data_IF_584922857602
#
_entry.id   IF_584922857602
#
_cell.length_a   1.000
_cell.length_b   1.000
_cell.length_c   1.000
_cell.angle_alpha   90.00
_cell.angle_beta   90.00
_cell.angle_gamma   90.00
#
_symmetry.space_group_name_H-M   'P 1'
#
loop_
_entity.id
_entity.type
_entity.pdbx_description
1 polymer ?
#
# COMPACT_ATOMS: atom_id res chain seq x y z
N UNK A 1 14.99 -14.31 7.60
CA UNK A 1 13.79 -14.05 6.76
C UNK A 1 13.79 -15.13 5.80
N UNK A 2 13.27 -16.52 5.79
CA UNK A 2 13.35 -17.31 4.44
C UNK A 2 14.58 -17.72 4.60
N UNK A 3 15.84 -18.21 5.40
CA UNK A 3 17.35 -18.29 5.62
C UNK A 3 17.79 -17.34 5.43
N UNK A 4 17.87 -16.03 5.58
CA UNK A 4 18.44 -15.11 5.50
C UNK A 4 18.20 -14.57 6.85
N UNK A 5 19.83 -14.27 7.45
CA UNK A 5 20.36 -13.94 8.97
C UNK A 5 20.65 -12.67 8.68
N UNK A 6 19.90 -11.43 9.39
CA UNK A 6 20.77 -10.33 9.29
C UNK A 6 21.26 -9.61 10.52
N UNK A 7 22.16 -9.62 10.52
CA UNK A 7 23.17 -9.15 11.85
C UNK A 7 22.71 -7.87 12.18
N UNK A 8 22.97 -7.66 13.70
CA UNK A 8 22.89 -6.23 14.95
C UNK A 8 21.31 -5.55 13.62
N UNK A 9 20.06 -6.14 13.80
CA UNK A 9 19.05 -5.91 13.69
C UNK A 9 18.36 -5.16 14.76
N UNK A 10 17.84 -3.78 14.90
CA UNK A 10 17.00 -3.14 16.22
C UNK A 10 15.99 -3.68 16.06
N UNK A 11 15.21 -4.16 16.84
CA UNK A 11 13.76 -4.35 16.84
C UNK A 11 13.00 -3.83 18.13
N UNK A 12 12.22 -3.02 18.24
CA UNK A 12 11.31 -2.12 18.78
C UNK A 12 10.16 -2.90 19.54
N UNK A 13 10.57 -3.19 20.60
CA UNK A 13 8.98 -3.49 21.91
C UNK A 13 7.62 -2.86 21.59
N UNK A 14 7.07 -3.88 21.47
CA UNK A 14 5.49 -3.02 21.15
C UNK A 14 4.69 -3.28 22.47
N UNK A 15 4.61 -2.70 23.37
CA UNK A 15 3.73 -2.03 24.37
C UNK A 15 1.71 -2.53 24.28
N UNK A 16 1.82 -1.44 22.57
CA UNK A 16 0.03 -1.55 22.23
C UNK A 16 0.42 -0.64 21.32
N UNK A 17 -0.45 -1.64 20.12
CA UNK A 17 -0.76 -1.33 19.15
C UNK A 17 -1.87 -0.92 18.57
N UNK A 18 -2.04 0.10 18.05
CA UNK A 18 -3.88 0.37 17.99
C UNK A 18 -4.02 0.54 16.31
N UNK A 19 -4.90 0.20 15.37
CA UNK A 19 -5.09 0.17 14.07
C UNK A 19 -4.80 -1.06 13.26
N UNK A 20 -4.09 -2.08 14.00
CA UNK A 20 -3.94 -3.22 13.01
C UNK A 20 -4.58 -4.38 13.31
N UNK A 21 -5.47 -5.09 11.72
CA UNK A 21 -5.58 -6.57 12.78
C UNK A 21 -4.64 -7.68 12.10
N UNK A 22 -4.77 -8.03 13.85
CA UNK A 22 -3.45 -8.96 14.07
C UNK A 22 -3.15 -9.12 15.38
N UNK A 23 -2.87 -10.33 15.18
CA UNK A 23 -2.43 -10.63 16.75
C UNK A 23 -1.34 -9.74 17.34
N UNK A 24 -1.15 -9.01 18.36
CA UNK A 24 0.09 -8.22 18.67
C UNK A 24 1.24 -9.08 19.10
N UNK A 25 1.07 -9.69 19.58
CA UNK A 25 2.17 -11.04 19.52
C UNK A 25 3.03 -11.23 18.35
N UNK A 26 2.22 -11.08 16.82
CA UNK A 26 3.53 -11.04 15.51
C UNK A 26 4.14 -10.26 15.31
N UNK A 27 3.97 -8.68 15.77
CA UNK A 27 4.96 -7.81 15.44
C UNK A 27 4.60 -7.23 13.62
N UNK A 28 5.23 -5.99 13.77
CA UNK A 28 5.30 -5.56 11.89
C UNK A 28 6.70 -5.20 11.53
N UNK A 29 6.69 -5.74 10.01
CA UNK A 29 7.69 -5.48 9.65
C UNK A 29 8.07 -4.81 8.53
N UNK A 30 7.93 -3.42 9.01
CA UNK A 30 8.66 -2.37 8.36
C UNK A 30 9.34 -2.13 7.42
N UNK A 31 9.05 -1.62 6.32
CA UNK A 31 9.36 -0.91 4.84
C UNK A 31 9.63 0.27 4.16
N UNK A 32 9.07 1.05 5.11
CA UNK A 32 9.31 2.49 5.01
C UNK A 32 10.62 3.28 5.26
N UNK A 33 10.71 4.26 4.85
CA UNK A 33 12.33 4.89 4.49
C UNK A 33 12.91 5.44 6.23
N UNK A 34 13.92 5.00 6.44
CA UNK A 34 14.97 5.15 7.50
C UNK A 34 14.59 6.83 7.84
N UNK A 35 14.24 7.95 7.10
CA UNK A 35 13.74 9.06 7.73
C UNK A 35 12.52 9.16 8.72
N UNK A 36 11.98 7.73 8.83
CA UNK A 36 10.26 7.67 9.32
C UNK A 36 10.80 7.00 10.68
N UNK A 37 12.11 6.67 11.08
CA UNK A 37 12.63 5.61 12.08
C UNK A 37 12.50 6.43 13.25
N UNK A 38 12.40 6.03 14.60
CA UNK A 38 13.07 6.89 15.42
C UNK A 38 14.35 6.66 16.68
N UNK A 39 14.97 7.38 16.10
CA UNK A 39 16.54 7.32 16.52
C UNK A 39 17.42 7.41 15.69
N UNK A 40 16.89 7.38 14.12
CA UNK A 40 18.21 7.56 13.41
C UNK A 40 18.30 5.77 12.94
N UNK A 41 17.49 4.80 13.67
CA UNK A 41 17.36 3.49 13.37
C UNK A 41 17.25 2.73 12.08
N UNK A 42 17.95 2.29 11.69
CA UNK A 42 17.99 1.52 10.62
C UNK A 42 16.90 0.23 10.18
N UNK A 43 15.93 0.78 9.17
CA UNK A 43 15.36 -0.46 8.57
C UNK A 43 15.41 -1.72 8.10
N UNK A 44 14.67 -2.46 8.39
CA UNK A 44 16.15 -4.27 8.33
C UNK A 44 16.40 -4.70 6.55
N UNK A 45 15.45 -4.07 5.85
CA UNK A 45 15.93 -3.41 4.40
C UNK A 45 17.21 -3.04 3.70
N UNK A 46 17.45 -1.82 4.77
CA UNK A 46 18.72 -1.46 5.10
C UNK A 46 19.87 -2.22 5.36
N UNK A 47 19.59 -2.85 6.02
CA UNK A 47 20.54 -4.08 7.01
C UNK A 47 20.90 -5.32 5.73
N UNK A 48 20.07 -5.86 5.12
CA UNK A 48 19.70 -6.71 4.40
C UNK A 48 20.84 -6.42 3.25
N UNK A 49 20.46 -4.66 2.38
CA UNK A 49 21.63 -4.23 1.50
C UNK A 49 22.76 -4.34 1.65
N UNK A 50 23.00 -3.03 3.08
CA UNK A 50 24.20 -3.09 3.23
C UNK A 50 25.37 -4.06 4.11
N UNK A 51 24.37 -5.17 4.00
CA UNK A 51 25.43 -6.77 4.67
C UNK A 51 25.59 -7.51 3.32
N UNK A 52 24.80 -7.17 1.57
CA UNK A 52 25.03 -8.07 1.37
C UNK A 52 24.46 -9.24 0.89
N UNK A 53 23.30 -9.15 1.69
CA UNK A 53 22.28 -10.08 1.91
C UNK A 53 20.93 -10.49 0.45
N UNK A 54 20.94 -9.47 -0.27
CA UNK A 54 20.39 -9.06 -1.26
C UNK A 54 20.95 -8.66 -2.29
N UNK A 55 20.50 -8.90 -3.53
CA UNK A 55 21.42 -8.54 -4.56
C UNK A 55 21.08 -7.17 -4.99
N UNK A 56 19.31 -6.86 -5.21
CA UNK A 56 18.75 -6.11 -5.55
C UNK A 56 18.17 -5.11 -4.33
N UNK A 57 18.03 -3.95 -3.82
CA UNK A 57 17.32 -2.94 -3.72
C UNK A 57 15.85 -3.18 -3.97
N UNK A 58 15.34 -4.63 -4.25
CA UNK A 58 14.11 -4.53 -4.74
C UNK A 58 13.32 -5.77 -3.27
N UNK A 59 12.05 -4.48 -2.92
CA UNK A 59 10.75 -5.73 -2.16
C UNK A 59 9.76 -5.84 -3.33
N UNK A 60 8.89 -7.16 -3.80
CA UNK A 60 7.93 -7.67 -4.19
C UNK A 60 7.08 -8.24 -3.75
N UNK A 61 5.97 -8.19 -4.61
CA UNK A 61 5.09 -9.06 -3.69
C UNK A 61 4.25 -9.89 -4.93
N UNK A 62 3.63 -10.50 -5.31
CA UNK A 62 2.64 -11.33 -5.84
C UNK A 62 1.64 -11.67 -4.96
N UNK A 63 0.30 -11.90 -5.80
CA UNK A 63 -0.81 -11.80 -4.80
C UNK A 63 -1.96 -12.76 -5.27
N UNK A 64 -1.64 -13.40 -6.42
CA UNK A 64 -2.62 -14.93 -7.19
C UNK A 64 -1.77 -15.38 -8.27
N UNK A 65 -2.10 -16.81 -8.46
CA UNK A 65 -2.76 -17.86 -7.22
C UNK A 65 -1.85 -17.98 -6.14
N UNK A 66 -0.19 -17.65 -6.04
CA UNK A 66 0.18 -18.18 -4.80
C UNK A 66 1.09 -16.89 -4.04
N UNK A 67 0.40 -16.76 -2.68
CA UNK A 67 0.80 -15.00 -2.43
C UNK A 67 1.97 -15.56 -2.06
N UNK A 68 3.26 -14.54 -2.12
CA UNK A 68 4.40 -14.46 -2.14
C UNK A 68 5.09 -13.10 -1.88
N UNK A 69 5.84 -12.57 -0.81
CA UNK A 69 7.15 -11.20 -0.75
C UNK A 69 8.03 -12.47 -0.83
N UNK A 70 8.62 -11.03 -1.33
CA UNK A 70 10.12 -11.65 -2.12
C UNK A 70 11.14 -10.24 -1.61
N UNK A 71 12.25 -10.80 -0.79
CA UNK A 71 13.31 -9.49 -0.78
C UNK A 71 14.63 -9.66 -1.30
N UNK A 72 14.72 -8.50 -2.48
CA UNK A 72 15.90 -8.97 -3.33
C UNK A 72 15.94 -8.83 -5.00
N UNK A 73 14.71 -8.56 -5.42
CA UNK A 73 14.75 -8.34 -6.59
C UNK A 73 12.75 -9.12 -6.78
N UNK A 74 13.17 -9.35 -7.91
CA UNK A 74 11.41 -10.03 -8.68
C UNK A 74 11.56 -11.10 -9.65
N UNK A 75 10.39 -12.04 -9.10
CA UNK A 75 10.20 -13.11 -9.89
C UNK A 75 9.94 -12.83 -11.18
N UNK A 76 10.63 -13.12 -12.04
CA UNK A 76 10.56 -12.66 -13.63
C UNK A 76 9.65 -13.90 -14.34
N UNK A 77 9.10 -15.23 -13.55
CA UNK A 77 8.48 -16.08 -14.24
C UNK A 77 7.02 -15.63 -13.67
N UNK A 78 7.13 -14.99 -13.26
CA UNK A 78 5.50 -14.18 -12.37
C UNK A 78 4.70 -13.17 -13.63
N UNK A 79 5.57 -12.62 -14.23
CA UNK A 79 4.49 -11.39 -15.10
C UNK A 79 5.40 -11.37 -16.42
N UNK A 80 5.06 -10.68 -17.78
CA UNK A 80 5.51 -11.12 -19.17
C UNK A 80 5.87 -9.85 -19.53
N UNK A 81 5.18 -8.53 -18.80
CA UNK A 81 5.45 -6.58 -18.97
C UNK A 81 6.34 -6.21 -18.56
N UNK A 82 6.78 -5.18 -19.01
CA UNK A 82 7.28 -4.62 -18.42
C UNK A 82 7.33 -3.36 -17.24
N UNK A 83 7.95 -3.62 -16.05
CA UNK A 83 7.63 -2.74 -14.89
C UNK A 83 7.84 -1.54 -14.87
N UNK A 84 6.66 -0.80 -14.65
CA UNK A 84 6.68 0.70 -14.54
C UNK A 84 6.94 1.33 -12.93
N UNK A 85 8.18 2.16 -12.87
CA UNK A 85 8.09 2.69 -11.46
C UNK A 85 7.81 4.56 -11.96
N UNK A 86 7.42 4.51 -10.75
CA UNK A 86 7.15 6.12 -10.38
C UNK A 86 7.59 6.14 -9.25
N UNK A 87 8.26 7.92 -9.10
CA UNK A 87 9.21 8.04 -8.91
C UNK A 87 8.52 8.59 -7.06
N UNK A 88 9.67 8.11 -6.24
CA UNK A 88 8.84 8.71 -4.98
C UNK A 88 8.93 10.21 -4.21
N UNK A 89 7.74 10.52 -3.98
CA UNK A 89 8.03 11.78 -4.14
C UNK A 89 8.66 12.53 -2.68
N UNK A 90 8.70 12.37 -1.59
CA UNK A 90 9.12 12.41 -0.42
C UNK A 90 9.43 10.61 0.45
N UNK A 91 10.96 10.71 0.84
CA UNK A 91 11.23 9.53 1.08
C UNK A 91 11.26 9.26 2.33
N UNK A 92 10.09 9.22 2.49
CA UNK A 92 9.33 8.97 4.33
C UNK A 92 8.55 7.79 3.85
N UNK A 93 7.47 7.62 3.40
CA UNK A 93 6.69 6.76 2.96
C UNK A 93 6.83 6.64 1.49
N UNK A 94 6.62 5.13 0.94
CA UNK A 94 6.27 4.73 -0.60
C UNK A 94 4.96 5.92 -0.87
N UNK A 95 5.63 6.90 -1.16
CA UNK A 95 4.35 8.13 -1.67
C UNK A 95 4.90 8.15 -2.97
N UNK A 96 3.83 8.30 -3.69
CA UNK A 96 3.81 8.94 -5.20
C UNK A 96 2.53 10.07 -5.45
N UNK A 97 3.08 10.72 -6.70
CA UNK A 97 2.55 11.82 -6.94
C UNK A 97 1.15 11.32 -8.30
N UNK A 98 -0.24 11.44 -7.86
CA UNK A 98 -0.85 11.58 -8.86
C UNK A 98 -1.25 12.59 -9.77
N UNK A 99 -1.20 12.49 -10.69
CA UNK A 99 -1.75 14.05 -11.72
C UNK A 99 -2.93 13.83 -11.44
N UNK A 100 -3.63 13.16 -11.29
CA UNK A 100 -5.61 13.44 -11.08
C UNK A 100 -5.86 11.89 -11.51
N UNK A 101 -7.17 12.13 -10.56
CA UNK A 101 -7.97 10.92 -10.69
C UNK A 101 -9.59 11.01 -11.52
N UNK A 102 -9.45 10.42 -11.94
CA UNK A 102 -10.53 10.75 -12.88
C UNK A 102 -11.75 9.54 -13.35
N UNK A 103 -13.10 9.85 -13.31
CA UNK A 103 -14.11 9.29 -13.77
C UNK A 103 -14.78 9.22 -15.12
N UNK A 104 -14.39 8.45 -16.08
CA UNK A 104 -14.87 8.70 -17.34
C UNK A 104 -13.86 9.94 -17.94
N UNK A 105 -14.58 11.28 -18.23
CA UNK A 105 -13.76 12.03 -18.75
C UNK A 105 -13.93 13.28 -17.84
N UNK A 106 -14.66 13.10 -16.06
CA UNK A 106 -14.63 14.11 -15.04
C UNK A 106 -13.02 13.69 -14.16
N UNK A 107 -12.67 14.63 -13.76
CA UNK A 107 -11.69 14.58 -12.80
C UNK A 107 -11.88 15.05 -11.61
N UNK A 108 -11.77 14.15 -10.47
CA UNK A 108 -12.63 14.33 -9.62
C UNK A 108 -11.52 14.44 -8.46
N UNK A 109 -10.24 14.61 -8.49
CA UNK A 109 -9.32 15.16 -7.42
C UNK A 109 -7.69 15.30 -8.79
N UNK A 110 -7.20 16.75 -8.62
CA UNK A 110 -6.21 17.22 -9.54
C UNK A 110 -4.54 17.23 -9.12
N UNK A 111 -4.63 16.96 -7.94
CA UNK A 111 -3.11 16.16 -7.67
C UNK A 111 -3.26 15.79 -6.54
N UNK A 112 -2.91 14.48 -6.20
CA UNK A 112 -3.10 13.85 -4.86
C UNK A 112 -1.65 12.81 -4.53
N UNK A 113 -1.02 12.92 -3.57
CA UNK A 113 -0.34 12.42 -3.13
C UNK A 113 -0.84 11.23 -2.93
N UNK A 114 -0.39 9.92 -2.73
CA UNK A 114 -0.59 8.37 -2.40
C UNK A 114 0.35 7.70 -1.39
N UNK A 115 0.41 6.90 -0.63
CA UNK A 115 0.97 5.78 -0.09
C UNK A 115 0.49 4.81 -0.09
N UNK A 116 1.21 4.27 -1.15
CA UNK A 116 1.28 2.40 -0.93
C UNK A 116 1.76 2.28 0.24
N UNK A 117 0.33 1.14 1.00
CA UNK A 117 0.42 0.45 1.84
C UNK A 117 -0.16 -1.06 2.02
N UNK A 118 0.95 -2.00 1.95
CA UNK A 118 0.85 -3.07 2.02
C UNK A 118 0.19 -3.79 3.60
N UNK A 119 -0.49 -2.94 4.29
CA UNK A 119 -1.03 -3.35 5.84
C UNK A 119 -2.60 -2.55 5.61
N UNK A 120 -2.79 -1.62 4.94
CA UNK A 120 -4.13 -1.33 4.52
C UNK A 120 -4.68 -1.80 3.61
N UNK A 121 -5.90 -2.88 3.61
CA UNK A 121 -6.54 -3.34 2.93
C UNK A 121 -7.43 -2.38 1.44
N UNK A 122 -8.39 -1.31 2.48
CA UNK A 122 -8.67 -0.42 1.55
C UNK A 122 -8.13 0.89 1.06
N UNK A 123 -8.77 1.48 -0.29
CA UNK A 123 -8.19 2.70 -0.61
C UNK A 123 -8.80 3.86 0.16
N UNK A 124 -7.83 4.66 0.19
CA UNK A 124 -8.13 5.77 1.28
C UNK A 124 -8.20 7.49 0.61
N UNK A 125 -8.71 8.01 0.83
CA UNK A 125 -8.67 9.31 0.57
C UNK A 125 -9.33 10.56 1.36
N UNK A 126 -9.13 11.96 1.14
CA UNK A 126 -9.35 13.04 1.78
C UNK A 126 -11.49 13.34 1.61
N UNK A 127 -12.00 13.31 2.37
CA UNK A 127 -13.61 13.10 2.18
C UNK A 127 -14.08 13.29 1.35
N UNK A 128 -13.94 14.74 0.90
CA UNK A 128 -14.64 16.20 -0.53
C UNK A 128 -14.43 14.84 -1.44
N UNK A 129 -13.17 14.61 -2.14
CA UNK A 129 -12.60 13.98 -3.52
C UNK A 129 -13.27 12.50 -3.26
N UNK A 130 -13.37 11.82 -2.15
CA UNK A 130 -14.15 10.59 -1.86
C UNK A 130 -15.64 10.78 -2.52
N UNK A 131 -16.14 11.54 -1.62
CA UNK A 131 -17.61 12.17 -2.33
C UNK A 131 -17.74 12.72 -3.21
N UNK A 132 -16.89 13.13 -3.66
CA UNK A 132 -16.79 14.00 -5.21
C UNK A 132 -16.57 12.32 -6.23
N UNK A 133 -16.11 11.75 -6.10
CA UNK A 133 -15.91 10.14 -6.90
C UNK A 133 -17.25 9.47 -6.39
N UNK A 134 -17.91 9.31 -5.54
CA UNK A 134 -18.93 8.57 -5.11
C UNK A 134 -19.96 9.25 -6.31
N UNK A 135 -20.32 10.22 -5.93
CA UNK A 135 -21.56 11.22 -6.63
C UNK A 135 -20.99 10.67 -8.12
N UNK A 136 -19.68 11.42 -8.55
CA UNK A 136 -19.59 10.64 -10.17
C UNK A 136 -19.98 9.15 -10.62
N UNK A 137 -20.02 8.84 -10.06
CA UNK A 137 -20.02 7.21 -10.31
C UNK A 137 -21.83 6.55 -9.80
N UNK A 138 -22.47 7.21 -9.06
CA UNK A 138 -23.54 6.77 -8.67
C UNK A 138 -23.59 6.34 -7.68
N UNK A 139 -22.01 6.23 -6.95
CA UNK A 139 -22.41 4.97 -5.34
C UNK A 139 -23.33 5.62 -4.54
N UNK A 140 -23.38 4.35 -3.52
CA UNK A 140 -23.91 5.50 -2.42
C UNK A 140 -23.11 4.92 -1.28
N UNK A 141 -23.30 6.29 0.04
CA UNK A 141 -22.78 5.79 1.11
C UNK A 141 -23.34 4.89 2.04
N UNK A 142 -22.54 3.40 2.90
CA UNK A 142 -23.58 3.04 3.32
C UNK A 142 -23.60 3.68 4.61
N UNK A 143 -24.25 3.59 5.47
CA UNK A 143 -24.10 4.74 6.75
C UNK A 143 -23.86 4.00 8.14
N UNK A 144 -24.04 2.90 7.96
CA UNK A 144 -23.23 1.74 8.85
C UNK A 144 -21.93 1.43 8.90
N UNK A 145 -21.56 1.44 7.80
CA UNK A 145 -19.65 1.00 7.92
C UNK A 145 -19.00 2.24 7.29
N UNK A 146 -19.52 3.19 7.26
CA UNK A 146 -19.02 4.63 6.69
C UNK A 146 -18.20 4.54 4.95
N UNK A 147 -18.37 3.63 4.67
CA UNK A 147 -18.02 3.38 3.32
C UNK A 147 -18.81 3.30 1.95
N UNK A 148 -17.99 3.55 0.99
CA UNK A 148 -18.64 4.32 -0.32
C UNK A 148 -17.91 3.05 -1.78
N UNK A 149 -19.22 2.47 -2.14
CA UNK A 149 -19.43 1.62 -3.46
C UNK A 149 -19.54 2.13 -4.46
N UNK A 150 -19.08 0.86 -5.46
CA UNK A 150 -19.50 1.11 -6.89
C UNK A 150 -19.17 2.18 -8.23
N UNK A 151 -17.82 1.67 -8.52
CA UNK A 151 -16.78 2.64 -8.67
C UNK A 151 -15.91 2.53 -9.88
N UNK A 152 -15.00 3.37 -11.07
CA UNK A 152 -14.32 2.89 -12.13
C UNK A 152 -13.44 1.61 -12.44
N UNK A 153 -12.79 1.12 -11.02
CA UNK A 153 -12.33 -0.08 -10.86
C UNK A 153 -13.44 -0.70 -10.72
N UNK A 154 -14.97 -1.77 -11.25
CA UNK A 154 -16.23 -1.91 -10.72
C UNK A 154 -16.32 -2.53 -9.46
N UNK A 155 -17.16 -2.46 -8.73
CA UNK A 155 -17.01 -3.00 -6.86
C UNK A 155 -16.37 -2.71 -6.18
N UNK A 156 -15.20 -1.19 -6.63
CA UNK A 156 -14.39 -0.87 -5.32
C UNK A 156 -14.92 -0.55 -4.64
N UNK A 157 -14.07 -0.46 -3.07
CA UNK A 157 -14.81 0.50 -1.98
C UNK A 157 -13.31 1.48 -1.92
N UNK A 158 -14.24 2.51 -1.35
CA UNK A 158 -12.98 3.34 -0.87
C UNK A 158 -13.93 4.02 0.33
N UNK A 159 -12.31 4.21 1.48
CA UNK A 159 -13.62 4.61 2.83
C UNK A 159 -12.85 6.45 3.15
N UNK A 160 -13.64 7.03 3.30
CA UNK A 160 -13.13 8.19 3.77
C UNK A 160 -12.53 8.57 5.01
N UNK A 161 -11.19 9.55 4.70
CA UNK A 161 -10.53 9.57 5.90
C UNK A 161 -10.91 10.77 6.92
N UNK A 162 -11.32 10.29 8.35
CA UNK A 162 -11.98 11.33 8.87
C UNK A 162 -10.76 11.11 10.22
N UNK A 163 -9.78 10.60 10.25
CA UNK A 163 -8.83 10.11 11.13
C UNK A 163 -7.98 8.78 10.78
N UNK A 164 -6.07 9.59 10.47
CA UNK A 164 -5.73 7.94 10.34
C UNK A 164 -4.08 8.46 11.35
N UNK A 165 -4.52 7.06 12.44
CA UNK A 165 -3.99 6.77 13.34
C UNK A 165 -2.59 5.78 12.80
N UNK A 166 -1.23 6.55 13.55
CA UNK A 166 -0.22 5.62 13.11
C UNK A 166 1.09 5.86 11.89
N UNK A 167 0.61 6.89 10.94
CA UNK A 167 1.17 7.39 10.38
C UNK A 167 1.47 8.73 10.54
N UNK A 168 2.38 9.51 10.64
CA UNK A 168 3.10 10.98 10.30
C UNK A 168 2.70 11.80 9.05
N UNK A 169 1.99 12.52 8.53
CA UNK A 169 1.92 13.38 7.46
C UNK A 169 0.28 13.77 7.17
N UNK A 170 -0.09 14.54 5.76
CA UNK A 170 -1.12 15.26 6.12
C UNK A 170 -2.14 14.44 5.72
N UNK A 171 -3.07 14.70 6.28
CA UNK A 171 -4.52 13.80 6.16
C UNK A 171 -4.55 14.15 4.60
N UNK A 172 -4.10 14.79 4.11
CA UNK A 172 -4.53 15.15 2.08
C UNK A 172 -4.42 13.53 1.44
N UNK A 173 -3.17 13.15 1.97
CA UNK A 173 -2.23 11.91 1.22
C UNK A 173 -3.64 11.44 1.20
N UNK A 174 -4.32 10.24 0.29
CA UNK A 174 -4.90 9.00 0.28
C UNK A 174 -3.70 7.53 0.24
N UNK A 175 -4.07 7.14 1.04
CA UNK A 175 -3.73 5.68 1.28
C UNK A 175 -4.21 4.81 -0.01
N UNK A 176 -3.04 4.27 -0.78
CA UNK A 176 -3.61 2.95 -1.95
C UNK A 176 -3.16 1.71 -1.00
N UNK A 177 -4.69 1.44 -0.64
CA UNK A 177 -3.85 0.05 0.27
C UNK A 177 -3.64 -1.10 -0.75
N UNK A 178 -3.02 -1.66 -0.69
CA UNK A 178 -2.04 -2.96 -0.78
C UNK A 178 -2.49 -4.54 -0.07
N UNK A 179 -2.84 -4.06 1.03
CA UNK A 179 -3.08 -5.62 2.03
C UNK A 179 -3.87 -6.76 1.04
N UNK A 180 -4.02 -7.64 1.76
CA UNK A 180 -4.53 -8.94 1.53
C UNK A 180 -5.98 -8.57 1.99
N UNK A 181 -7.26 -9.59 1.06
CA UNK A 181 -8.41 -9.31 1.42
C UNK A 181 -8.69 -10.09 2.65
N UNK A 182 -8.26 -11.02 2.93
CA UNK A 182 -8.65 -11.53 4.82
C UNK A 182 -8.26 -10.49 6.05
N UNK A 183 -7.74 -9.09 5.45
CA UNK A 183 -7.96 -8.27 5.95
C UNK A 183 -8.73 -6.90 6.29
N UNK A 184 -9.61 -7.38 6.03
CA UNK A 184 -10.90 -6.62 5.29
C UNK A 184 -12.03 -6.87 5.89
N UNK A 185 -12.45 -6.13 6.59
CA UNK A 185 -13.45 -5.97 7.98
C UNK A 185 -15.14 -6.63 7.48
N UNK A 186 -15.27 -6.27 6.02
CA UNK A 186 -16.73 -6.37 5.46
C UNK A 186 -16.52 -7.12 4.54
N UNK A 187 -15.36 -8.14 4.28
CA UNK A 187 -15.27 -8.68 2.73
C UNK A 187 -14.78 -7.93 1.20
N UNK A 188 -14.78 -6.56 1.34
CA UNK A 188 -13.94 -6.03 0.21
C UNK A 188 -13.29 -6.70 -0.28
N UNK A 189 -13.11 -6.51 -1.95
CA UNK A 189 -11.90 -6.58 -1.81
C UNK A 189 -10.84 -5.37 -2.20
N UNK A 190 -9.29 -5.75 -2.16
CA UNK A 190 -8.37 -4.64 -1.84
C UNK A 190 -8.16 -4.07 -3.76
N UNK A 191 -8.11 -2.85 -3.87
CA UNK A 191 -8.02 -2.42 -5.08
C UNK A 191 -7.36 -2.91 -6.05
N UNK A 192 -6.14 -3.70 -6.10
CA UNK A 192 -5.25 -4.31 -6.59
C UNK A 192 -6.28 -6.00 -7.42
N UNK A 193 -7.04 -6.22 -6.53
CA UNK A 193 -7.88 -7.54 -6.92
C UNK A 193 -8.54 -6.95 -8.00
N UNK A 194 -9.32 -5.95 -7.65
CA UNK A 194 -10.50 -5.35 -8.54
C UNK A 194 -10.22 -4.75 -9.95
N UNK A 195 -9.06 -4.46 -9.96
CA UNK A 195 -8.40 -4.04 -11.49
C UNK A 195 -7.96 -5.14 -12.00
N UNK A 196 -7.22 -6.20 -11.18
CA UNK A 196 -6.67 -7.65 -12.06
C UNK A 196 -7.78 -8.48 -12.45
N UNK A 197 -9.04 -8.21 -11.67
CA UNK A 197 -9.92 -9.14 -12.19
C UNK A 197 -10.91 -8.79 -13.09
N UNK A 198 -10.52 -7.55 -13.41
CA UNK A 198 -11.17 -6.73 -14.38
C UNK A 198 -10.74 -6.19 -15.89
N UNK A 199 -9.30 -6.82 -15.83
CA UNK A 199 -8.01 -6.38 -16.60
C UNK A 199 -7.47 -5.39 -17.13
N UNK A 200 -7.77 -4.40 -16.12
CA UNK A 200 -6.93 -2.89 -16.07
C UNK A 200 -5.53 -3.64 -15.93
N UNK A 201 -4.57 -4.11 -14.77
CA UNK A 201 -3.93 -4.64 -14.80
C UNK A 201 -3.62 -6.31 -15.22
N UNK A 202 -2.46 -6.18 -16.63
CA UNK A 202 -2.43 -7.81 -16.78
C UNK A 202 -2.22 -8.92 -15.83
N UNK A 203 -1.07 -8.52 -14.72
CA UNK A 203 -0.79 -9.07 -13.46
C UNK A 203 -0.76 -8.70 -12.15
N UNK A 204 -0.66 -9.18 -11.00
CA UNK A 204 -0.83 -9.16 -10.08
C UNK A 204 0.37 -9.07 -8.97
N UNK A 205 1.09 -8.28 -9.87
CA UNK A 205 2.40 -8.14 -9.23
C UNK A 205 2.40 -6.76 -8.94
N UNK A 206 3.14 -6.48 -7.69
CA UNK A 206 3.76 -4.78 -7.58
C UNK A 206 5.18 -4.98 -7.10
N UNK A 207 6.37 -4.23 -7.21
CA UNK A 207 7.59 -4.03 -6.31
C UNK A 207 7.63 -2.63 -5.96
N UNK A 208 8.83 -2.23 -4.86
CA UNK A 208 9.24 -1.21 -4.59
C UNK A 208 10.63 -1.28 -4.86
N UNK A 209 11.46 -0.24 -5.50
CA UNK A 209 12.57 -0.22 -5.67
C UNK A 209 13.04 1.00 -4.25
N UNK A 210 14.00 0.43 -3.81
CA UNK A 210 14.58 1.45 -2.89
C UNK A 210 16.02 1.91 -3.24
N UNK A 211 16.44 2.85 -3.35
CA UNK A 211 17.44 3.94 -3.32
C UNK A 211 18.49 4.30 -2.23
N UNK A 212 18.94 2.80 -2.06
CA UNK A 212 19.64 2.85 -0.30
C UNK A 212 21.51 2.86 -0.38
#
# INVERSE_FOLDING_TARGET
>A
ISGIIVKNQTIAQCAFLNGMTGNVNDGIFGLAYSSLTKDGEKPVFYNMWSQGLISEAIFSSYFNPDPKAISGGVDSSKYTVSVTYAPVVLAGYLEFQMTSVTVGSTIVSRSANAIIDTGTSLTIGPVTEVRALNHALGGTLDSSSGLISGIAVKKQTFAPCTLLNGMTGNVNDGIFGLAYSSLTKGGEKPVFYNMWSQGLISEAIFSFYFNL
#
